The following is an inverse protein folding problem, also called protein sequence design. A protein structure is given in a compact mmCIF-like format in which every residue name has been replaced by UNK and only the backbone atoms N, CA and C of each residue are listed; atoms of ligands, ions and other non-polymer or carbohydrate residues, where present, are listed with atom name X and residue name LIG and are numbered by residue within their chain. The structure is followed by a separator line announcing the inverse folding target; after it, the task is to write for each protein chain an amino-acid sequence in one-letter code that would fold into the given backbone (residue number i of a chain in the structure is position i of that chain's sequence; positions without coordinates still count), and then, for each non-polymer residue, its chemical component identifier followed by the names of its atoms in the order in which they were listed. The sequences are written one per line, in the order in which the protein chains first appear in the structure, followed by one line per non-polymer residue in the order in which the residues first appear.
data_IF_857056241008
#
_entry.id   IF_857056241008
#
_cell.length_a   1.000
_cell.length_b   1.000
_cell.length_c   1.000
_cell.angle_alpha   90.00
_cell.angle_beta   90.00
_cell.angle_gamma   90.00
#
_symmetry.space_group_name_H-M   'P 1'
#
loop_
_entity.id
_entity.type
_entity.pdbx_description
1 polymer ?
#
# COMPACT_ATOMS: atom_id res chain seq x y z
N UNK A 1 -9.36 0.17 22.37
CA UNK A 1 -9.68 -0.57 20.74
C UNK A 1 -8.63 -1.92 20.19
N UNK A 2 -9.49 -3.37 20.04
CA UNK A 2 -9.03 -4.47 19.61
C UNK A 2 -8.25 -4.22 17.96
N UNK A 3 -7.63 -4.91 17.80
CA UNK A 3 -7.21 -4.41 16.08
C UNK A 3 -8.04 -5.30 15.29
N UNK A 4 -8.14 -5.05 14.51
CA UNK A 4 -8.53 -5.43 13.21
C UNK A 4 -7.90 -6.75 12.46
N UNK A 5 -8.86 -7.87 12.67
CA UNK A 5 -8.25 -8.92 12.38
C UNK A 5 -8.31 -9.37 10.51
N UNK A 6 -7.20 -9.70 9.75
CA UNK A 6 -7.14 -9.41 8.45
C UNK A 6 -6.47 -10.76 7.88
N UNK A 7 -7.54 -11.53 6.92
CA UNK A 7 -7.10 -12.22 6.22
C UNK A 7 -6.71 -11.87 5.16
N UNK A 8 -5.42 -12.29 4.25
CA UNK A 8 -5.13 -12.11 2.91
C UNK A 8 -4.69 -13.30 2.18
N UNK A 9 -5.07 -13.67 1.17
CA UNK A 9 -4.96 -14.43 0.14
C UNK A 9 -3.98 -14.14 -1.18
N UNK A 10 -3.77 -14.95 -2.16
CA UNK A 10 -3.48 -14.66 -3.06
C UNK A 10 -4.02 -16.01 -4.28
N UNK A 11 -4.68 -15.12 -5.40
CA UNK A 11 -5.34 -16.19 -6.18
C UNK A 11 -4.51 -16.45 -7.26
N UNK A 12 -4.80 -16.78 -8.13
CA UNK A 12 -3.57 -17.27 -9.32
C UNK A 12 -2.03 -16.71 -9.10
N UNK A 13 -1.35 -16.94 -10.52
CA UNK A 13 0.10 -16.44 -10.23
C UNK A 13 0.39 -14.91 -10.06
N UNK A 14 1.56 -14.78 -9.06
CA UNK A 14 1.70 -13.40 -8.30
C UNK A 14 2.76 -12.88 -9.61
N UNK A 15 3.12 -11.66 -9.15
CA UNK A 15 4.40 -10.92 -10.04
C UNK A 15 5.33 -11.70 -8.69
N UNK A 16 6.74 -11.78 -9.35
CA UNK A 16 7.73 -12.72 -8.86
C UNK A 16 8.52 -11.32 -8.01
N UNK A 17 8.51 -10.55 -8.13
CA UNK A 17 8.70 -9.32 -7.35
C UNK A 17 8.05 -9.12 -6.31
N UNK A 18 6.54 -9.64 -6.03
CA UNK A 18 5.84 -9.89 -4.64
C UNK A 18 6.29 -10.10 -3.48
N UNK A 19 6.51 -9.76 -2.38
CA UNK A 19 6.86 -10.37 -1.31
C UNK A 19 5.74 -10.43 -0.07
N UNK A 20 5.12 -11.62 0.21
CA UNK A 20 4.17 -11.83 0.66
C UNK A 20 4.77 -11.78 2.49
N UNK A 21 6.38 -12.19 2.70
CA UNK A 21 6.53 -12.23 3.48
C UNK A 21 6.52 -10.54 4.60
N UNK A 22 6.79 -9.35 3.68
CA UNK A 22 6.86 -7.92 3.72
C UNK A 22 5.50 -7.77 4.61
N UNK A 23 4.42 -8.03 3.67
CA UNK A 23 3.11 -8.12 4.25
C UNK A 23 2.72 -8.92 6.21
N UNK A 24 3.31 -9.74 5.49
CA UNK A 24 3.09 -10.64 7.21
C UNK A 24 3.70 -9.80 8.51
N UNK A 25 5.60 -9.18 7.86
CA UNK A 25 6.12 -8.41 8.73
C UNK A 25 5.15 -7.31 9.16
N UNK A 26 4.87 -6.37 8.55
CA UNK A 26 4.31 -5.45 8.74
C UNK A 26 3.76 -5.03 9.93
N UNK A 27 4.21 -4.58 10.84
CA UNK A 27 3.13 -4.25 12.39
C UNK A 27 2.41 -3.44 12.57
N UNK A 28 1.23 -3.44 12.76
CA UNK A 28 0.38 -2.02 13.12
C UNK A 28 -0.37 -2.33 14.20
N UNK A 29 -0.51 -1.05 14.69
CA UNK A 29 -1.73 -0.68 16.46
C UNK A 29 -3.08 -0.78 15.67
N UNK A 30 -3.19 -0.65 14.40
CA UNK A 30 -5.07 -0.82 14.36
C UNK A 30 -5.53 -1.91 13.61
N UNK A 31 -4.54 -2.94 12.80
CA UNK A 31 -4.89 -4.24 12.25
C UNK A 31 -4.05 -5.34 12.75
N UNK A 32 -3.68 -6.38 12.38
CA UNK A 32 -3.11 -7.71 12.21
C UNK A 32 -3.28 -8.26 11.12
N UNK A 33 -2.53 -8.93 10.43
CA UNK A 33 -2.72 -9.78 9.62
C UNK A 33 -2.46 -11.23 9.92
N UNK A 34 -3.72 -12.32 9.82
CA UNK A 34 -3.98 -13.66 10.34
C UNK A 34 -3.25 -14.30 9.18
N UNK A 35 -2.93 -15.50 9.91
CA UNK A 35 -2.02 -16.70 9.56
C UNK A 35 -1.09 -16.31 8.59
N UNK A 36 -0.72 -17.63 7.78
CA UNK A 36 -0.24 -17.46 6.77
C UNK A 36 -0.62 -17.18 4.76
N UNK A 37 0.09 -16.21 4.51
CA UNK A 37 -0.73 -15.95 3.00
C UNK A 37 -0.83 -16.91 1.74
N UNK A 38 -1.95 -17.69 2.31
CA UNK A 38 -2.21 -18.82 1.24
C UNK A 38 -2.27 -18.33 -0.28
N UNK A 39 -2.04 -19.59 -0.90
CA UNK A 39 -2.57 -19.22 -2.33
C UNK A 39 -3.87 -20.24 -2.91
N UNK A 40 -4.46 -19.71 -3.93
CA UNK A 40 -5.67 -20.59 -3.86
C UNK A 40 -5.64 -20.86 -5.85
N UNK A 41 -5.77 -21.46 -6.58
CA UNK A 41 -5.73 -21.51 -8.25
C UNK A 41 -6.87 -20.30 -8.81
N UNK A 42 -6.93 -19.62 -9.05
CA UNK A 42 -7.69 -18.98 -10.32
C UNK A 42 -8.07 -19.95 -11.22
N UNK A 43 -9.31 -20.64 -11.20
CA UNK A 43 -10.15 -21.84 -11.73
C UNK A 43 -11.06 -21.61 -13.16
N UNK A 44 -11.43 -20.37 -12.86
CA UNK A 44 -12.53 -20.02 -13.62
C UNK A 44 -11.74 -18.99 -14.86
N UNK A 45 -12.77 -19.29 -15.74
CA UNK A 45 -12.41 -18.36 -16.73
C UNK A 45 -12.44 -16.71 -17.16
N UNK A 46 -12.40 -15.87 -17.89
CA UNK A 46 -12.26 -14.70 -17.71
C UNK A 46 -13.37 -13.89 -19.27
N UNK A 47 -14.49 -14.01 -18.63
CA UNK A 47 -15.46 -13.80 -19.39
C UNK A 47 -16.20 -12.52 -19.35
N UNK A 48 -15.73 -11.54 -18.80
CA UNK A 48 -15.90 -10.33 -18.65
C UNK A 48 -15.22 -9.72 -20.31
N UNK A 49 -16.53 -8.43 -20.64
CA UNK A 49 -16.10 -7.47 -21.53
C UNK A 49 -14.70 -7.29 -22.54
N UNK A 50 -13.69 -7.01 -21.42
CA UNK A 50 -12.47 -7.24 -22.42
C UNK A 50 -11.43 -8.07 -21.61
N UNK A 51 -12.32 -9.20 -21.39
CA UNK A 51 -11.15 -10.41 -20.72
C UNK A 51 -11.16 -10.33 -19.48
N UNK A 52 -11.71 -9.79 -18.77
CA UNK A 52 -11.69 -9.34 -17.12
C UNK A 52 -12.63 -10.41 -16.61
N UNK A 53 -11.93 -10.72 -14.86
CA UNK A 53 -13.01 -11.39 -14.26
C UNK A 53 -14.04 -10.89 -13.58
N UNK A 54 -15.24 -11.24 -13.79
CA UNK A 54 -16.52 -10.51 -13.08
C UNK A 54 -16.30 -10.75 -11.32
N UNK A 55 -17.19 -9.90 -10.87
CA UNK A 55 -17.37 -9.66 -9.33
C UNK A 55 -18.09 -11.28 -9.22
N UNK A 56 -19.22 -11.58 -10.12
CA UNK A 56 -19.53 -13.14 -9.86
C UNK A 56 -18.79 -14.19 -10.02
N UNK A 57 -17.93 -14.47 -11.30
CA UNK A 57 -16.84 -15.42 -11.12
C UNK A 57 -15.82 -15.05 -10.14
N UNK A 58 -15.25 -13.92 -9.16
CA UNK A 58 -14.96 -14.02 -8.15
C UNK A 58 -15.51 -14.62 -7.01
N UNK A 59 -16.40 -14.36 -6.96
CA UNK A 59 -17.27 -14.83 -5.60
C UNK A 59 -17.30 -16.25 -5.58
N UNK A 60 -17.37 -17.02 -6.73
CA UNK A 60 -16.93 -18.67 -6.77
C UNK A 60 -15.74 -19.19 -6.63
N UNK A 61 -14.61 -18.09 -6.35
CA UNK A 61 -12.82 -18.57 -6.33
C UNK A 61 -12.37 -17.98 -5.37
N UNK A 62 -12.96 -17.50 -4.93
CA UNK A 62 -12.32 -16.86 -3.53
C UNK A 62 -12.70 -17.68 -2.62
N UNK A 63 -12.33 -17.23 -1.75
CA UNK A 63 -12.43 -18.33 -0.33
C UNK A 63 -13.59 -17.95 0.69
N UNK A 64 -14.53 -18.33 1.10
CA UNK A 64 -15.86 -17.89 1.42
C UNK A 64 -15.38 -18.08 3.05
N UNK A 65 -14.53 -19.21 3.43
CA UNK A 65 -14.09 -19.10 5.01
C UNK A 65 -13.03 -18.90 5.14
N UNK A 66 -12.86 -18.01 6.20
CA UNK A 66 -11.37 -17.11 6.75
C UNK A 66 -11.41 -17.04 7.97
N UNK A 67 -10.51 -16.56 8.80
CA UNK A 67 -10.12 -16.64 9.97
C UNK A 67 -10.40 -14.97 10.56
N UNK A 68 -10.17 -14.10 9.72
CA UNK A 68 -9.90 -12.81 9.98
C UNK A 68 -11.46 -12.14 9.45
N UNK A 69 -11.66 -10.50 10.35
CA UNK A 69 -12.69 -9.92 10.45
C UNK A 69 -13.47 -9.94 8.77
N UNK A 70 -12.17 -9.78 7.75
CA UNK A 70 -12.49 -9.64 6.42
C UNK A 70 -11.48 -9.77 5.70
N UNK A 71 -11.96 -10.44 3.96
CA UNK A 71 -10.31 -11.16 3.69
C UNK A 71 -10.15 -10.13 2.52
N UNK A 72 -8.72 -9.84 2.26
CA UNK A 72 -8.26 -9.35 0.78
C UNK A 72 -7.63 -10.20 0.00
N UNK A 73 -8.30 -10.32 -1.12
CA UNK A 73 -7.98 -11.45 -1.57
C UNK A 73 -7.01 -10.82 -3.44
N UNK A 74 -5.67 -11.03 -3.26
CA UNK A 74 -4.60 -10.46 -4.44
C UNK A 74 -4.76 -11.49 -5.38
N UNK A 75 -4.96 -10.68 -6.74
CA UNK A 75 -4.88 -11.47 -8.04
C UNK A 75 -3.79 -10.74 -9.11
N UNK A 76 -3.81 -11.20 -10.07
CA UNK A 76 -2.81 -10.50 -11.70
C UNK A 76 -3.35 -10.52 -12.18
N UNK A 77 -4.71 -10.38 -12.25
CA UNK A 77 -5.53 -10.28 -13.76
C UNK A 77 -6.76 -9.36 -13.86
N UNK A 78 -6.83 -8.85 -15.17
CA UNK A 78 -8.04 -8.05 -15.02
C UNK A 78 -9.47 -8.23 -14.06
N UNK A 79 -9.88 -7.23 -13.43
CA UNK A 79 -11.09 -7.34 -12.65
C UNK A 79 -12.48 -6.69 -13.03
N UNK A 80 -13.31 -6.86 -12.83
CA UNK A 80 -14.96 -6.08 -13.46
C UNK A 80 -14.56 -4.57 -13.85
N UNK A 81 -14.85 -4.16 -14.55
CA UNK A 81 -15.18 -2.81 -15.19
C UNK A 81 -13.45 -2.11 -15.00
N UNK A 82 -12.46 -3.11 -15.32
CA UNK A 82 -11.17 -2.93 -14.98
C UNK A 82 -10.68 -1.69 -13.65
N UNK A 83 -11.13 -2.08 -12.93
CA UNK A 83 -11.25 -1.71 -11.74
C UNK A 83 -9.68 -2.16 -10.98
N UNK A 84 -8.95 -1.70 -9.84
CA UNK A 84 -7.59 -2.39 -9.47
C UNK A 84 -8.20 -2.87 -8.07
N UNK A 85 -9.23 -2.83 -7.46
CA UNK A 85 -9.57 -2.53 -6.27
C UNK A 85 -11.47 -2.92 -6.28
N UNK A 86 -11.67 -3.64 -5.79
CA UNK A 86 -13.52 -4.22 -5.95
C UNK A 86 -13.74 -4.69 -4.43
N UNK A 87 -15.38 -4.59 -3.73
CA UNK A 87 -15.84 -5.33 -2.72
C UNK A 87 -16.49 -6.28 -3.22
N UNK A 88 -16.69 -7.10 -2.71
CA UNK A 88 -17.47 -8.42 -2.25
C UNK A 88 -18.25 -8.28 -1.76
N UNK A 89 -18.42 -9.42 -1.88
CA UNK A 89 -19.99 -9.87 -0.58
C UNK A 89 -19.28 -10.96 0.07
N UNK A 90 -19.65 -10.54 1.69
CA UNK A 90 -19.49 -11.37 2.96
C UNK A 90 -17.92 -10.87 3.74
N UNK A 91 -17.53 -9.36 3.30
CA UNK A 91 -16.26 -8.88 3.65
C UNK A 91 -15.24 -9.44 2.92
N UNK A 92 -15.44 -9.21 1.95
CA UNK A 92 -14.24 -9.71 0.87
C UNK A 92 -13.95 -8.62 -0.47
N UNK A 93 -12.24 -8.31 -0.07
CA UNK A 93 -12.32 -7.21 -1.05
C UNK A 93 -11.32 -8.33 -2.30
N UNK A 94 -11.55 -7.60 -3.52
CA UNK A 94 -10.26 -7.96 -4.42
C UNK A 94 -9.52 -6.89 -4.75
N UNK A 95 -7.91 -7.01 -4.92
CA UNK A 95 -6.95 -6.39 -5.24
C UNK A 95 -6.61 -6.87 -6.48
N UNK A 96 -5.98 -6.49 -7.57
CA UNK A 96 -5.58 -6.91 -8.87
C UNK A 96 -3.87 -6.33 -8.87
N UNK A 97 -3.06 -6.51 -9.45
CA UNK A 97 -1.54 -6.05 -9.92
C UNK A 97 -1.81 -6.02 -11.26
N UNK A 98 -2.74 -6.36 -11.80
CA UNK A 98 -3.21 -6.21 -13.09
C UNK A 98 -2.92 -4.72 -13.80
N UNK A 99 -2.04 -3.92 -14.73
CA UNK A 99 -1.56 -2.69 -14.38
C UNK A 99 -0.94 -1.92 -13.64
N UNK A 100 -0.91 -2.00 -12.26
CA UNK A 100 -1.05 -1.46 -11.02
C UNK A 100 0.96 -1.92 -11.04
N UNK A 101 1.17 -3.26 -11.03
CA UNK A 101 2.52 -3.65 -11.15
C UNK A 101 3.38 -2.86 -12.13
N UNK A 102 3.06 -2.31 -13.19
CA UNK A 102 4.02 -2.19 -13.67
C UNK A 102 4.02 -0.74 -13.90
N UNK A 103 3.06 0.14 -13.33
CA UNK A 103 3.14 1.35 -12.94
C UNK A 103 4.09 1.59 -11.46
N UNK A 104 4.00 0.89 -10.57
CA UNK A 104 4.40 0.73 -9.29
C UNK A 104 6.09 0.49 -9.20
N UNK A 105 6.10 -0.11 -10.49
CA UNK A 105 7.48 -0.44 -11.17
C UNK A 105 8.04 0.45 -11.98
N UNK A 106 7.52 1.04 -12.81
CA UNK A 106 8.04 2.16 -13.45
C UNK A 106 8.16 3.32 -12.30
N UNK A 107 7.71 3.57 -11.54
CA UNK A 107 7.86 4.81 -10.39
C UNK A 107 8.48 4.30 -9.42
N UNK A 108 9.18 3.14 -9.55
CA UNK A 108 10.36 2.43 -8.46
C UNK A 108 9.75 2.21 -6.95
N UNK A 109 8.72 1.80 -7.20
CA UNK A 109 8.01 1.85 -5.70
C UNK A 109 7.55 0.41 -5.25
N UNK A 110 7.67 -0.56 -4.27
CA UNK A 110 8.04 -1.30 -4.06
C UNK A 110 6.18 -2.25 -4.10
N UNK A 111 5.72 -3.09 -4.75
CA UNK A 111 5.07 -3.87 -4.92
C UNK A 111 4.04 -3.85 -3.59
N UNK A 112 4.37 -4.13 -2.44
CA UNK A 112 3.82 -4.28 -1.41
C UNK A 112 3.10 -2.86 -0.57
N UNK A 113 3.69 -1.58 -0.82
CA UNK A 113 2.57 -0.26 -0.83
C UNK A 113 1.44 -0.11 -1.09
N UNK A 114 0.94 -0.93 -2.53
CA UNK A 114 -0.04 -0.68 -2.44
C UNK A 114 -1.12 -1.80 -1.49
N UNK A 115 -0.74 -2.53 -1.26
CA UNK A 115 -1.13 -4.01 0.10
C UNK A 115 -1.51 -3.05 1.29
N UNK A 116 -0.15 -2.32 1.60
CA UNK A 116 -0.01 -1.83 3.24
C UNK A 116 -1.13 -0.73 3.07
N UNK A 117 -1.43 0.34 1.60
CA UNK A 117 -2.53 1.58 1.98
C UNK A 117 -3.87 0.91 1.63
N UNK A 118 -3.78 -0.24 1.12
CA UNK A 118 -5.26 -1.17 0.69
C UNK A 118 -5.56 -1.59 2.56
N UNK A 119 -4.60 -2.24 3.20
CA UNK A 119 -4.83 -2.81 4.19
C UNK A 119 -5.74 -1.51 5.72
N UNK A 120 -4.66 -0.15 5.31
CA UNK A 120 -5.29 0.79 6.16
C UNK A 120 -6.64 1.35 5.61
N UNK A 121 -7.11 1.66 4.41
CA UNK A 121 -7.95 2.11 3.52
C UNK A 121 -9.26 1.02 4.66
N UNK A 122 -8.68 -0.07 4.21
CA UNK A 122 -9.96 -0.92 4.37
C UNK A 122 -10.33 -1.28 5.44
N UNK A 123 -9.18 -1.34 6.68
CA UNK A 123 -9.46 -1.11 8.19
C UNK A 123 -10.39 -0.30 8.54
N UNK A 124 -10.07 0.84 7.56
CA UNK A 124 -11.11 1.94 8.25
C UNK A 124 -12.17 2.11 7.75
N UNK A 125 -12.39 1.14 6.54
CA UNK A 125 -14.50 1.72 5.93
C UNK A 125 -14.51 0.72 6.78
N UNK A 126 -13.83 -0.45 7.16
CA UNK A 126 -14.56 -1.44 8.00
C UNK A 126 -15.24 -1.08 8.96
N UNK A 127 -14.23 -0.53 9.99
CA UNK A 127 -15.17 0.40 11.20
C UNK A 127 -15.80 1.25 11.09
N UNK A 128 -15.88 2.12 9.66
CA UNK A 128 -16.74 3.59 9.60
C UNK A 128 -17.80 3.01 9.15
N UNK A 129 -17.92 1.87 8.81
CA UNK A 129 -19.51 0.80 8.04
C UNK A 129 -19.97 -0.16 9.27
N UNK A 130 -19.56 -0.01 10.63
CA UNK A 130 -20.06 -1.14 11.73
C UNK A 130 -19.60 -1.95 11.10
N UNK A 131 -18.31 -2.67 11.20
CA UNK A 131 -17.55 -4.28 11.11
C UNK A 131 -18.04 -4.66 10.01
N UNK A 132 -18.53 -4.14 8.61
CA UNK A 132 -19.05 -4.65 7.69
C UNK A 132 -18.21 -3.61 6.38
N UNK A 133 -18.10 -4.57 5.33
CA UNK A 133 -17.53 -4.16 4.17
C UNK A 133 -18.65 -3.88 3.49
N UNK A 134 -19.53 -2.69 3.11
CA UNK A 134 -20.29 -2.65 2.24
C UNK A 134 -19.64 -3.13 0.51
N UNK A 135 -20.90 -3.83 -0.30
CA UNK A 135 -20.63 -4.33 -1.58
C UNK A 135 -19.95 -2.97 -2.63
N UNK A 136 -20.20 -3.29 -3.48
CA UNK A 136 -19.58 -2.89 -4.33
C UNK A 136 -20.51 -1.48 -5.31
N UNK A 137 -21.48 -1.98 -5.27
CA UNK A 137 -22.51 -1.46 -5.67
C UNK A 137 -23.61 -0.53 -4.74
N UNK A 138 -23.27 -0.81 -3.04
CA UNK A 138 -23.38 0.66 -2.01
C UNK A 138 -22.64 1.16 -2.20
N UNK A 139 -23.69 3.31 -2.63
CA UNK A 139 -22.88 4.35 -2.63
C UNK A 139 -22.36 4.24 -1.41
N UNK A 140 -21.04 4.45 -0.99
CA UNK A 140 -20.01 4.65 0.50
C UNK A 140 -19.30 5.56 0.39
N UNK A 141 -19.69 6.66 -0.59
CA UNK A 141 -18.04 7.87 -0.43
C UNK A 141 -17.47 6.99 0.14
N UNK A 142 -16.39 6.17 -0.64
CA UNK A 142 -15.85 5.25 -0.21
C UNK A 142 -13.81 6.10 -0.43
N UNK A 143 -14.25 6.74 -1.43
CA UNK A 143 -13.44 7.69 -1.97
C UNK A 143 -13.40 8.96 -2.41
N UNK A 144 -12.61 9.97 -2.78
CA UNK A 144 -12.73 11.23 -3.49
C UNK A 144 -12.34 11.40 -4.71
N UNK A 145 -12.48 11.87 -5.90
CA UNK A 145 -12.36 12.23 -6.92
C UNK A 145 -10.53 12.70 -7.29
N UNK A 146 -10.18 13.80 -6.17
CA UNK A 146 -9.12 14.41 -6.45
C UNK A 146 -8.13 13.58 -5.69
N UNK A 147 -7.11 13.42 -6.73
CA UNK A 147 -5.65 12.80 -6.17
C UNK A 147 -4.77 13.55 -5.48
N UNK A 148 -5.04 13.37 -4.11
CA UNK A 148 -3.84 13.81 -3.03
C UNK A 148 -3.13 13.29 -2.21
N UNK A 149 -2.17 11.93 -2.59
CA UNK A 149 -1.64 11.09 -1.99
C UNK A 149 -2.48 10.41 -1.04
N UNK A 150 -4.02 10.66 -1.14
CA UNK A 150 -4.66 9.75 0.25
C UNK A 150 -5.17 8.99 0.51
N UNK A 151 -5.23 8.07 1.37
CA UNK A 151 -5.60 6.29 1.03
C UNK A 151 -7.04 6.51 0.27
N UNK A 152 -7.60 7.36 0.48
CA UNK A 152 -8.98 7.42 -0.46
C UNK A 152 -8.99 8.44 -1.10
N UNK A 153 -7.62 8.03 -2.01
CA UNK A 153 -7.90 8.38 -3.56
C UNK A 153 -8.70 7.76 -4.47
N UNK A 154 -9.40 8.62 -5.51
CA UNK A 154 -10.26 7.91 -6.52
C UNK A 154 -9.52 8.40 -7.53
N UNK A 155 -8.47 7.17 -8.26
CA UNK A 155 -7.60 7.10 -9.16
C UNK A 155 -8.55 6.71 -10.64
N UNK A 156 -9.41 7.44 -11.26
CA UNK A 156 -9.41 7.49 -12.55
C UNK A 156 -8.64 7.42 -13.33
N UNK A 157 -7.61 8.25 -13.05
CA UNK A 157 -6.30 7.63 -14.13
C UNK A 157 -5.11 6.66 -13.22
N UNK A 158 -5.20 5.38 -13.58
CA UNK A 158 -4.43 4.55 -12.45
C UNK A 158 -2.93 4.93 -12.38
N UNK A 159 -2.61 5.81 -13.11
CA UNK A 159 -1.01 5.93 -12.96
C UNK A 159 -0.67 6.81 -11.58
N UNK A 160 -1.90 7.69 -11.34
CA UNK A 160 -1.54 8.80 -10.30
C UNK A 160 -2.06 7.75 -8.85
N UNK A 161 -2.14 6.61 -8.77
CA UNK A 161 -2.13 5.56 -7.60
C UNK A 161 -0.47 5.63 -7.00
N UNK A 162 0.89 6.21 -7.99
CA UNK A 162 1.57 5.87 -7.27
C UNK A 162 1.65 7.32 -6.28
N UNK A 163 1.31 8.29 -6.12
CA UNK A 163 0.86 9.12 -5.47
C UNK A 163 0.52 8.90 -3.97
N UNK A 164 -0.29 8.01 -3.52
CA UNK A 164 -0.86 7.28 -2.50
C UNK A 164 -0.04 5.97 -2.17
N UNK A 165 0.81 5.77 -2.84
CA UNK A 165 2.10 4.41 -2.34
C UNK A 165 3.25 4.67 -2.68
N UNK A 166 3.51 5.68 -1.94
CA UNK A 166 4.91 6.82 -1.47
C UNK A 166 4.59 7.97 -0.60
N UNK A 167 4.52 7.56 0.72
CA UNK A 167 4.02 8.70 1.97
C UNK A 167 2.80 8.97 1.41
N UNK A 168 1.95 8.07 1.70
CA UNK A 168 0.73 8.42 1.90
C UNK A 168 -0.22 9.11 2.93
N UNK A 169 -1.04 9.99 2.85
CA UNK A 169 -1.70 10.91 3.75
C UNK A 169 -3.36 10.34 4.01
N UNK A 170 -3.86 10.80 4.94
CA UNK A 170 -5.34 11.14 5.27
C UNK A 170 -5.58 12.79 4.90
N UNK A 171 -6.00 13.55 4.03
CA UNK A 171 -6.53 14.59 4.05
C UNK A 171 -7.30 15.09 4.49
N UNK A 172 -7.55 16.32 4.91
CA UNK A 172 -8.94 17.33 5.90
C UNK A 172 -10.07 16.47 5.41
N UNK A 173 -10.09 16.51 4.43
CA UNK A 173 -11.85 15.51 4.06
C UNK A 173 -12.31 14.45 4.17
N UNK A 174 -11.07 13.56 4.26
CA UNK A 174 -11.40 12.46 4.60
C UNK A 174 -11.32 12.32 6.20
N UNK A 175 -10.37 13.01 6.97
CA UNK A 175 -10.18 12.99 8.47
C UNK A 175 -11.37 13.55 9.15
N UNK A 176 -12.03 14.35 8.26
CA UNK A 176 -13.54 14.87 8.68
C UNK A 176 -14.34 13.68 8.87
N UNK A 177 -14.59 13.60 7.33
CA UNK A 177 -15.31 12.43 7.15
C UNK A 177 -15.45 11.29 8.11
N UNK A 178 -14.35 10.70 8.56
CA UNK A 178 -13.88 9.44 9.15
C UNK A 178 -14.15 10.14 10.70
N UNK A 179 -14.05 10.95 11.34
CA UNK A 179 -14.77 11.49 12.42
C UNK A 179 -16.17 11.47 12.65
N UNK A 180 -16.45 12.27 11.59
CA UNK A 180 -18.18 12.19 11.59
C UNK A 180 -19.22 10.70 11.71
N UNK A 181 -18.78 10.01 10.79
CA UNK A 181 -18.62 8.43 10.83
C UNK A 181 -18.06 7.83 12.58
N UNK A 182 -17.77 8.38 13.14
CA UNK A 182 -17.43 7.85 14.46
C UNK A 182 -16.30 6.87 14.87
N UNK A 183 -15.06 7.26 13.79
CA UNK A 183 -14.08 6.63 14.09
C UNK A 183 -12.85 7.51 15.27
N UNK A 184 -12.63 6.99 16.01
CA UNK A 184 -11.80 7.62 17.30
C UNK A 184 -10.50 8.33 16.66
N UNK A 185 -10.08 9.74 17.34
CA UNK A 185 -9.00 10.42 17.27
C UNK A 185 -7.94 9.69 17.12
N UNK A 186 -8.08 8.74 18.04
CA UNK A 186 -7.07 7.63 18.39
C UNK A 186 -6.64 6.89 17.27
N UNK A 187 -7.35 5.78 17.16
CA UNK A 187 -7.43 5.36 16.13
C UNK A 187 -6.70 5.75 14.80
N UNK A 188 -7.12 7.46 14.65
CA UNK A 188 -7.25 8.05 13.22
C UNK A 188 -5.70 8.33 13.11
N UNK A 189 -5.10 8.96 14.46
CA UNK A 189 -3.68 9.08 14.79
C UNK A 189 -2.89 8.20 14.59
N UNK A 190 -3.16 6.60 15.23
CA UNK A 190 -2.41 5.54 14.90
C UNK A 190 -1.94 5.43 12.83
N UNK A 191 -3.32 5.45 12.93
CA UNK A 191 -3.11 5.63 11.40
C UNK A 191 -2.34 6.38 10.39
N UNK A 192 -2.36 7.72 10.77
CA UNK A 192 -1.45 8.63 10.03
C UNK A 192 0.13 8.57 10.59
N UNK A 193 0.04 8.27 11.75
CA UNK A 193 1.55 7.74 12.19
C UNK A 193 1.90 6.36 11.15
N UNK A 194 1.71 5.45 10.91
CA UNK A 194 1.63 4.04 10.92
C UNK A 194 1.66 4.45 9.26
N UNK A 195 1.06 4.99 8.67
CA UNK A 195 1.33 5.04 6.71
C UNK A 195 1.98 5.70 6.60
N UNK A 196 2.79 6.74 7.13
CA UNK A 196 4.06 7.49 6.78
C UNK A 196 5.41 6.48 6.11
N UNK A 197 4.91 5.36 7.20
CA UNK A 197 6.28 4.23 7.13
C UNK A 197 6.12 3.68 5.53
N UNK A 198 5.39 3.74 4.69
CA UNK A 198 5.13 3.57 3.31
C UNK A 198 5.53 4.09 2.26
N UNK A 199 6.95 3.55 2.20
CA UNK A 199 8.01 4.61 1.43
C UNK A 199 8.60 4.21 0.07
N UNK A 200 8.92 4.29 -0.62
CA UNK A 200 10.21 3.58 -1.87
C UNK A 200 11.65 3.28 -0.82
N UNK A 201 12.13 2.47 -1.23
CA UNK A 201 13.54 2.10 -0.93
C UNK A 201 14.05 3.53 -0.74
N UNK A 202 15.18 3.33 0.07
CA UNK A 202 15.87 4.70 0.39
C UNK A 202 16.84 4.62 -0.43
N UNK A 203 17.59 4.28 -1.37
CA UNK A 203 18.10 4.45 -2.66
C UNK A 203 17.72 4.72 -3.87
N UNK A 204 16.09 4.69 -4.22
CA UNK A 204 15.32 5.28 -4.73
C UNK A 204 15.12 6.55 -4.77
N UNK A 205 14.63 7.34 -3.41
CA UNK A 205 14.36 8.45 -2.42
C UNK A 205 15.23 8.71 -2.54
N UNK A 206 16.61 8.72 -2.98
CA UNK A 206 18.08 9.38 -2.66
C UNK A 206 18.13 9.91 -4.49
N UNK A 207 17.72 9.05 -5.33
CA UNK A 207 18.27 9.04 -6.47
C UNK A 207 17.13 9.91 -7.08
N UNK A 208 15.61 9.90 -6.49
CA UNK A 208 14.81 10.99 -7.03
C UNK A 208 15.20 12.27 -6.29
N UNK A 209 15.64 12.55 -5.30
CA UNK A 209 15.92 13.73 -4.33
C UNK A 209 17.28 14.27 -5.82
N UNK A 210 18.34 13.66 -6.16
CA UNK A 210 18.96 13.83 -6.89
C UNK A 210 18.79 14.80 -8.44
N UNK A 211 17.85 13.59 -8.94
CA UNK A 211 17.18 14.15 -10.09
C UNK A 211 16.23 15.59 -10.13
N UNK A 212 15.53 15.97 -9.13
CA UNK A 212 14.63 16.44 -8.79
C UNK A 212 15.52 17.88 -8.31
N UNK A 213 16.29 18.27 -7.39
CA UNK A 213 17.17 19.01 -6.92
C UNK A 213 18.56 18.88 -6.90
N UNK A 214 19.33 18.72 -8.48
CA UNK A 214 20.83 18.26 -8.85
C UNK A 214 21.85 19.58 -8.24
N UNK A 215 21.59 20.83 -8.08
CA UNK A 215 21.86 21.82 -7.61
C UNK A 215 22.18 21.50 -6.17
N UNK A 216 21.63 21.03 -5.33
CA UNK A 216 21.13 21.22 -3.97
C UNK A 216 22.39 19.82 -3.52
N UNK A 217 22.37 18.67 -4.78
CA UNK A 217 22.78 17.19 -4.44
C UNK A 217 24.29 17.78 -4.63
N UNK A 218 25.07 18.26 -5.60
CA UNK A 218 26.38 18.98 -6.00
C UNK A 218 26.82 20.00 -4.57
N UNK A 219 25.95 20.64 -4.14
CA UNK A 219 26.48 21.48 -3.01
C UNK A 219 26.33 20.37 -1.44
N UNK A 220 25.59 19.42 -1.73
CA UNK A 220 25.87 18.43 -0.38
C UNK A 220 26.78 17.59 -0.38
N UNK A 221 27.18 17.26 -1.71
CA UNK A 221 28.52 16.24 -2.33
C UNK A 221 29.82 17.17 -2.07
N UNK A 222 29.50 18.53 -2.51
CA UNK A 222 30.97 19.16 -2.35
C UNK A 222 31.09 19.21 -0.63
N UNK A 223 30.04 19.90 -0.04
CA UNK A 223 29.99 20.24 1.69
C UNK A 223 31.10 18.04 2.44
N UNK A 224 30.18 17.76 1.90
CA UNK A 224 30.41 16.11 2.33
C UNK A 224 31.77 15.53 1.71
N UNK A 225 32.75 15.64 1.01
CA UNK A 225 33.73 15.30 0.11
C UNK A 225 34.48 16.19 1.23
N UNK A 226 34.52 17.65 1.57
CA UNK A 226 35.16 18.67 2.38
C UNK A 226 35.62 17.97 3.98
N UNK A 227 34.10 17.25 4.72
CA UNK A 227 33.78 17.25 5.63
C UNK A 227 34.63 15.42 5.48
N UNK A 228 34.77 14.34 5.13
CA UNK A 228 35.64 13.38 4.95
C UNK A 228 37.04 13.43 4.55
N UNK A 229 37.40 14.68 3.73
CA UNK A 229 38.62 15.18 3.90
C UNK A 229 39.42 15.18 4.94
N UNK A 230 38.28 15.78 5.72
CA UNK A 230 38.90 16.50 7.32
C UNK A 230 39.08 15.17 8.04
N UNK A 231 38.17 14.75 8.48
CA UNK A 231 37.82 13.32 9.03
C UNK A 231 38.98 12.43 8.79
N UNK A 232 39.40 11.84 7.23
CA UNK A 232 40.60 11.48 6.92
C UNK A 232 41.86 11.66 7.45
N UNK A 233 41.83 12.95 7.07
CA UNK A 233 43.30 13.69 8.12
C UNK A 233 43.39 13.29 9.16
N UNK A 234 42.25 13.88 10.28
CA UNK A 234 42.32 13.62 11.48
C UNK A 234 42.91 12.06 12.08
N UNK A 235 42.51 11.19 11.21
CA UNK A 235 42.28 9.82 11.78
C UNK A 235 43.88 9.42 11.00
N UNK A 236 44.50 10.08 9.47
CA UNK A 236 45.46 9.64 9.43
C UNK A 236 46.58 10.00 10.68
N UNK A 237 46.45 11.35 11.01
CA UNK A 237 47.45 11.84 12.24
C UNK A 237 47.32 10.84 13.38
N UNK A 238 46.20 10.27 14.01
CA UNK A 238 46.50 9.85 15.11
C UNK A 238 46.55 8.16 14.84
N UNK A 239 46.51 7.51 13.71
CA UNK A 239 47.22 6.49 13.09
C UNK A 239 48.50 6.28 13.04
N UNK A 240 49.24 7.49 12.53
CA UNK A 240 50.48 8.32 12.62
C UNK A 240 51.42 7.61 13.91
N UNK A 241 51.00 8.33 14.68
CA UNK A 241 51.45 8.97 16.08
C UNK A 241 51.36 7.93 16.84
N UNK A 242 50.36 6.40 16.46
CA UNK A 242 50.55 5.31 17.00
C UNK A 242 51.34 4.47 16.67
N UNK A 243 51.59 4.46 15.40
CA UNK A 243 52.43 3.39 14.82
C UNK A 243 53.96 3.84 14.77
N UNK A 244 54.16 5.14 15.09
CA UNK A 244 55.63 5.37 15.40
C UNK A 244 56.27 5.42 17.01
#
# INVERSE_FOLDING_TARGET
MSKTKITVATIGHMPAEFNRQKIKKWKSSVFEVLDEIESYSLSKDSDGMEWEFTDESLETVLPNTFSGEFLIAIVNVPIELNWYSRRLSANRVVFTFHEIKEILRYSNIPLENIIFRLLYAYTLLYKRSGNCIPESTEHTNFTHDETRGCLFDMNGIKTDIVYSCHNPIICSDCLERLRQEQISDETIAKCKKEIRGIQKKLFYRITDFIKQHPLWSLAISGVTAIVLGVIGSVLGSYVYEAIK
#
